data_IF_497534579801
#
_entry.id   IF_497534579801
#
_cell.length_a   1.000
_cell.length_b   1.000
_cell.length_c   1.000
_cell.angle_alpha   90.00
_cell.angle_beta   90.00
_cell.angle_gamma   90.00
#
_symmetry.space_group_name_H-M   'P 1'
#
loop_
_entity.id
_entity.type
_entity.pdbx_description
1 polymer ?
#
# COMPACT_ATOMS: atom_id res chain seq x y z
N UNK A 1 -8.68 6.92 -5.39
CA UNK A 1 -8.41 5.57 -5.22
C UNK A 1 -7.92 4.84 -6.09
N UNK A 2 -8.89 4.62 -7.58
CA UNK A 2 -8.40 4.02 -8.64
C UNK A 2 -6.80 4.38 -8.81
N UNK A 3 -6.06 4.90 -8.79
CA UNK A 3 -5.16 5.35 -9.28
C UNK A 3 -4.19 4.74 -8.45
N UNK A 4 -3.60 4.77 -7.07
CA UNK A 4 -2.90 4.44 -6.71
C UNK A 4 -2.46 3.01 -6.48
N UNK A 5 -3.65 2.22 -6.49
CA UNK A 5 -3.78 0.69 -6.80
C UNK A 5 -3.14 0.76 -7.88
N UNK A 6 -3.45 1.21 -8.92
CA UNK A 6 -3.36 1.60 -10.27
C UNK A 6 -1.89 1.36 -10.86
N UNK A 7 -1.41 2.09 -10.05
CA UNK A 7 0.51 2.75 -10.07
C UNK A 7 0.97 1.60 -9.28
N UNK A 8 0.73 0.72 -8.30
CA UNK A 8 1.43 -0.40 -7.88
C UNK A 8 1.51 -1.11 -8.64
N UNK A 9 -0.03 -1.93 -9.00
CA UNK A 9 0.08 -2.87 -9.83
C UNK A 9 0.41 -2.28 -11.61
N UNK A 10 0.50 -1.46 -11.90
CA UNK A 10 1.36 -0.80 -13.16
C UNK A 10 2.79 -1.41 -13.07
N UNK A 11 3.30 -0.78 -11.92
CA UNK A 11 4.88 -1.34 -11.86
C UNK A 11 4.86 -3.06 -11.31
N UNK A 12 3.76 -3.58 -11.29
CA UNK A 12 4.31 -5.52 -11.22
C UNK A 12 2.83 -5.91 -12.08
N UNK A 13 2.58 -5.46 -13.61
CA UNK A 13 2.03 -5.64 -14.23
C UNK A 13 2.79 -5.89 -15.70
N UNK A 14 3.09 -7.14 -16.02
CA UNK A 14 3.42 -7.84 -17.55
C UNK A 14 2.53 -7.80 -17.86
N UNK A 15 1.98 -7.82 -18.91
CA UNK A 15 0.88 -8.38 -20.00
C UNK A 15 1.71 -9.84 -20.73
N UNK A 16 1.22 -11.04 -20.20
CA UNK A 16 1.68 -12.00 -20.52
C UNK A 16 0.61 -11.62 -21.96
N UNK A 17 1.31 -12.02 -23.36
CA UNK A 17 0.93 -12.48 -24.27
C UNK A 17 0.19 -13.77 -24.47
N UNK A 18 -1.21 -14.10 -24.36
CA UNK A 18 -1.58 -15.12 -24.70
C UNK A 18 -3.65 -14.40 -24.62
N UNK A 19 -3.71 -14.36 -25.80
CA UNK A 19 -5.27 -14.38 -26.15
C UNK A 19 -6.02 -15.65 -26.01
N UNK A 20 -7.01 -15.53 -24.98
CA UNK A 20 -7.95 -16.81 -24.77
C UNK A 20 -9.27 -16.12 -24.03
N UNK A 21 -10.49 -16.16 -24.92
CA UNK A 21 -11.63 -15.79 -24.75
C UNK A 21 -12.05 -16.65 -23.97
N UNK A 22 -13.27 -16.04 -22.42
CA UNK A 22 -13.59 -16.61 -21.33
C UNK A 22 -14.73 -17.74 -22.12
N UNK A 23 -14.90 -19.01 -21.40
CA UNK A 23 -15.65 -20.29 -22.10
C UNK A 23 -17.10 -19.90 -21.56
N UNK A 24 -18.20 -19.60 -22.50
CA UNK A 24 -19.35 -19.25 -22.10
C UNK A 24 -20.27 -20.40 -21.03
N UNK A 25 -20.83 -19.66 -20.02
CA UNK A 25 -21.58 -20.54 -19.14
C UNK A 25 -21.47 -20.82 -17.47
N UNK A 26 -21.92 -19.78 -17.21
CA UNK A 26 -22.02 -19.49 -15.21
C UNK A 26 -23.49 -19.22 -15.43
N UNK A 27 -24.32 -20.30 -14.16
CA UNK A 27 -25.90 -19.86 -15.10
C UNK A 27 -26.12 -18.50 -13.38
N UNK A 28 -27.02 -17.85 -13.91
CA UNK A 28 -27.87 -16.88 -13.05
C UNK A 28 -28.00 -17.04 -11.86
N UNK A 29 -27.60 -16.50 -10.76
CA UNK A 29 -28.54 -16.21 -9.76
C UNK A 29 -30.32 -16.21 -9.33
N UNK A 30 -30.77 -17.17 -8.65
CA UNK A 30 -32.45 -16.85 -8.96
C UNK A 30 -32.87 -15.53 -8.57
N UNK A 31 -33.97 -15.11 -9.13
CA UNK A 31 -34.50 -13.32 -8.62
C UNK A 31 -35.22 -13.56 -7.68
N UNK A 32 -35.17 -14.47 -6.42
CA UNK A 32 -36.74 -14.52 -5.36
C UNK A 32 -35.82 -14.21 -3.85
N UNK A 33 -34.70 -13.91 -3.96
CA UNK A 33 -33.63 -13.37 -2.80
C UNK A 33 -33.88 -11.68 -2.04
N UNK A 34 -34.85 -10.77 -2.95
CA UNK A 34 -35.42 -9.40 -3.18
C UNK A 34 -36.54 -8.82 -2.33
N UNK A 35 -37.01 -9.73 -1.36
CA UNK A 35 -38.44 -9.01 -0.66
C UNK A 35 -38.96 -9.28 0.38
N UNK A 36 -37.86 -9.47 1.45
CA UNK A 36 -37.47 -9.73 2.75
C UNK A 36 -37.11 -8.90 4.24
N UNK A 37 -36.73 -7.75 3.80
CA UNK A 37 -36.24 -6.90 4.82
C UNK A 37 -36.44 -5.11 4.86
N UNK A 38 -38.43 -4.96 5.77
CA UNK A 38 -38.61 -4.17 5.65
C UNK A 38 -37.97 -2.98 6.96
N UNK A 39 -36.87 -2.77 7.20
CA UNK A 39 -36.27 -2.47 8.02
C UNK A 39 -35.01 -1.51 7.62
N UNK A 40 -34.33 -1.88 6.11
CA UNK A 40 -33.13 -1.23 5.92
C UNK A 40 -33.18 0.15 5.05
N UNK A 41 -34.61 0.52 4.74
CA UNK A 41 -34.99 1.73 4.25
C UNK A 41 -35.03 2.76 4.71
N UNK A 42 -34.93 2.53 6.53
CA UNK A 42 -34.82 3.83 7.29
C UNK A 42 -33.62 4.49 8.23
N UNK A 43 -32.47 3.40 7.72
CA UNK A 43 -31.65 4.38 7.90
C UNK A 43 -30.99 5.19 7.06
N UNK A 44 -31.42 4.99 5.67
CA UNK A 44 -30.82 4.99 4.72
C UNK A 44 -31.34 6.63 4.46
N UNK A 45 -32.93 6.86 4.54
CA UNK A 45 -33.27 8.19 4.65
C UNK A 45 -32.46 9.21 5.16
N UNK A 46 -31.90 8.84 6.28
CA UNK A 46 -30.87 9.75 6.99
C UNK A 46 -29.81 10.79 5.80
N UNK A 47 -29.29 9.67 4.84
CA UNK A 47 -28.45 10.60 3.58
C UNK A 47 -29.24 10.56 2.80
N UNK A 48 -29.80 11.55 2.49
CA UNK A 48 -30.73 12.27 1.21
C UNK A 48 -30.54 13.35 1.25
N UNK A 49 -29.53 14.15 1.71
CA UNK A 49 -28.87 15.44 1.13
C UNK A 49 -27.96 15.19 0.43
N UNK A 50 -28.12 15.54 -1.07
CA UNK A 50 -27.71 14.62 -2.23
C UNK A 50 -25.82 15.37 -2.14
N UNK A 51 -25.13 14.36 -2.35
CA UNK A 51 -23.84 14.36 -2.17
C UNK A 51 -23.38 16.04 -3.05
N UNK A 52 -23.25 17.07 -2.59
CA UNK A 52 -22.81 17.82 -3.31
C UNK A 52 -21.58 17.45 -4.24
N UNK A 53 -21.10 17.56 -5.50
CA UNK A 53 -20.23 17.54 -5.97
C UNK A 53 -19.23 18.40 -5.72
N UNK A 54 -18.39 18.01 -4.78
CA UNK A 54 -17.61 18.35 -4.24
C UNK A 54 -16.50 19.11 -5.17
N UNK A 55 -17.18 20.47 -4.88
CA UNK A 55 -16.31 21.73 -5.43
C UNK A 55 -15.10 21.84 -4.40
N UNK A 56 -14.13 21.35 -4.33
CA UNK A 56 -13.24 21.07 -3.00
C UNK A 56 -12.27 22.55 -3.13
N UNK A 57 -11.98 23.62 -1.95
CA UNK A 57 -11.22 24.71 -2.39
C UNK A 57 -10.03 24.46 -3.73
N UNK A 58 -10.61 25.74 -4.04
CA UNK A 58 -9.25 25.98 -4.99
C UNK A 58 -8.14 25.92 -3.57
N UNK A 59 -6.54 24.98 -4.36
CA UNK A 59 -5.49 24.80 -3.41
C UNK A 59 -5.50 26.22 -3.12
N UNK A 60 -5.23 26.29 -1.70
CA UNK A 60 -4.41 26.85 -0.98
C UNK A 60 -2.94 26.66 -1.58
N UNK A 61 -2.43 28.09 -1.93
CA UNK A 61 -0.91 28.49 -2.56
C UNK A 61 -0.29 27.82 -1.03
N UNK A 62 -0.26 27.14 0.00
CA UNK A 62 0.74 27.60 1.27
C UNK A 62 0.36 25.97 1.42
N UNK A 63 -0.69 25.00 1.04
CA UNK A 63 -0.40 23.66 1.51
C UNK A 63 -0.11 22.67 -0.31
N UNK A 64 1.33 22.36 -0.56
CA UNK A 64 1.49 21.69 -1.73
C UNK A 64 2.28 20.60 -1.41
N UNK A 65 2.08 19.39 -1.71
CA UNK A 65 2.98 18.26 -1.20
C UNK A 65 3.94 17.53 -2.39
N UNK A 66 3.48 19.02 -3.39
CA UNK A 66 4.95 18.92 -4.14
C UNK A 66 6.96 18.97 -3.68
N UNK A 67 6.56 19.64 -2.68
CA UNK A 67 7.90 19.73 -1.55
C UNK A 67 8.47 18.55 -0.96
N UNK A 68 7.19 17.60 -0.85
CA UNK A 68 7.93 16.16 0.04
C UNK A 68 9.11 15.23 -0.67
N UNK A 69 9.86 15.15 -0.34
CA UNK A 69 10.50 13.79 -1.12
C UNK A 69 11.29 13.68 -3.08
N UNK A 70 11.77 15.29 -2.37
CA UNK A 70 12.27 15.59 -4.23
C UNK A 70 13.88 15.57 -3.21
N UNK A 71 14.36 14.54 -4.50
CA UNK A 71 16.60 14.90 -4.15
C UNK A 71 17.21 16.24 -3.49
N UNK A 72 17.82 15.64 -2.64
CA UNK A 72 18.71 16.79 -1.60
C UNK A 72 20.00 16.83 -1.78
N UNK A 73 20.37 18.11 -1.60
CA UNK A 73 21.75 18.43 -1.67
C UNK A 73 22.85 17.46 -2.66
N UNK A 74 23.89 16.64 -2.38
CA UNK A 74 24.77 15.78 -3.60
C UNK A 74 23.71 15.00 -4.47
N UNK A 75 22.66 14.47 -3.98
CA UNK A 75 21.67 13.71 -5.07
C UNK A 75 21.39 14.33 -6.17
N UNK A 76 21.30 15.43 -6.08
CA UNK A 76 20.96 16.47 -7.35
C UNK A 76 21.88 16.15 -8.12
N UNK A 77 23.32 16.29 -7.51
CA UNK A 77 24.13 16.09 -8.74
C UNK A 77 24.14 14.88 -9.07
N UNK A 78 24.05 13.73 -8.48
CA UNK A 78 24.19 12.30 -9.18
C UNK A 78 23.20 11.99 -9.89
N UNK A 79 21.82 12.26 -9.40
CA UNK A 79 20.79 11.83 -10.57
C UNK A 79 20.55 13.00 -12.30
N UNK A 80 21.19 14.33 -11.85
CA UNK A 80 21.25 14.54 -13.34
C UNK A 80 22.65 14.39 -14.04
N UNK A 81 23.75 13.48 -13.31
CA UNK A 81 24.53 12.90 -13.91
C UNK A 81 24.19 11.64 -14.70
N UNK A 82 23.08 10.89 -13.74
CA UNK A 82 22.53 9.85 -14.90
C UNK A 82 21.64 9.97 -15.82
N UNK A 83 20.96 10.95 -15.72
CA UNK A 83 20.04 11.51 -16.85
C UNK A 83 21.24 11.99 -17.96
N UNK A 84 21.68 12.55 -17.61
CA UNK A 84 22.64 13.44 -19.07
C UNK A 84 23.68 12.20 -19.67
N UNK A 85 24.10 10.99 -18.81
CA UNK A 85 24.67 9.96 -19.18
C UNK A 85 23.42 8.92 -20.08
N UNK A 86 22.04 8.82 -19.30
CA UNK A 86 21.47 8.11 -20.58
C UNK A 86 20.82 8.97 -21.33
N UNK A 87 20.70 9.95 -21.39
CA UNK A 87 20.19 11.03 -22.39
C UNK A 87 21.14 10.76 -23.54
N UNK A 88 22.39 10.89 -23.53
CA UNK A 88 23.39 10.65 -24.42
C UNK A 88 23.24 9.69 -24.88
N UNK A 89 23.23 8.35 -24.22
CA UNK A 89 23.22 6.83 -24.18
C UNK A 89 22.28 6.67 -25.36
N UNK A 90 20.92 7.65 -25.05
CA UNK A 90 19.33 7.29 -25.95
C UNK A 90 19.84 7.80 -27.26
N UNK A 91 20.06 9.49 -27.11
CA UNK A 91 20.92 10.11 -28.45
C UNK A 91 21.60 9.73 -29.27
N UNK A 92 22.90 8.80 -29.07
CA UNK A 92 23.65 8.35 -29.49
C UNK A 92 23.65 6.68 -30.14
N UNK A 93 22.15 6.67 -29.94
CA UNK A 93 21.72 5.06 -30.37
C UNK A 93 22.12 3.43 -29.54
N UNK A 94 23.51 3.64 -29.03
CA UNK A 94 24.10 2.57 -29.05
C UNK A 94 23.85 1.68 -28.11
N UNK A 95 22.50 0.85 -28.45
CA UNK A 95 22.09 -0.25 -27.23
C UNK A 95 22.44 -1.59 -28.33
N UNK A 96 23.06 -2.33 -26.63
CA UNK A 96 23.76 -3.86 -26.98
C UNK A 96 22.52 -4.66 -26.75
N UNK A 97 22.56 -5.70 -27.54
CA UNK A 97 21.98 -7.03 -26.77
C UNK A 97 22.23 -7.66 -25.86
N UNK A 98 23.16 -7.46 -25.65
CA UNK A 98 24.04 -7.95 -24.40
C UNK A 98 25.53 -7.22 -24.00
N UNK A 99 25.74 -6.95 -22.45
CA UNK A 99 26.79 -6.26 -22.56
C UNK A 99 28.40 -7.28 -22.60
N UNK A 100 28.60 -6.87 -23.60
CA UNK A 100 30.23 -7.54 -24.15
C UNK A 100 31.84 -6.44 -23.98
N UNK A 101 33.08 -6.48 -23.67
CA UNK A 101 33.88 -5.83 -23.52
C UNK A 101 33.97 -5.16 -24.74
N UNK A 102 34.65 -6.04 -25.83
CA UNK A 102 34.49 -5.74 -27.02
C UNK A 102 33.62 -4.26 -27.47
N UNK A 103 32.30 -4.19 -27.09
CA UNK A 103 31.68 -2.92 -27.47
C UNK A 103 31.87 -2.00 -26.30
N UNK A 104 32.82 -1.70 -25.56
CA UNK A 104 32.84 -0.66 -24.25
C UNK A 104 34.11 0.08 -25.41
N UNK A 105 34.40 0.20 -26.06
CA UNK A 105 35.36 1.03 -26.77
C UNK A 105 34.85 2.22 -27.30
N UNK A 106 33.47 2.59 -26.88
CA UNK A 106 33.56 4.53 -26.90
C UNK A 106 32.07 4.53 -26.07
N UNK A 107 32.02 5.23 -24.90
CA UNK A 107 30.72 5.31 -23.75
C UNK A 107 30.37 6.41 -24.05
N UNK A 108 28.91 6.75 -23.73
CA UNK A 108 28.26 5.27 -23.11
C UNK A 108 27.87 4.59 -23.74
N UNK A 109 27.75 3.01 -23.52
CA UNK A 109 26.78 2.01 -24.31
C UNK A 109 25.67 1.60 -23.23
N UNK A 110 24.90 0.76 -23.70
CA UNK A 110 23.74 0.17 -22.90
C UNK A 110 22.71 -0.75 -23.37
N UNK A 111 21.93 -1.39 -22.11
CA UNK A 111 21.03 -2.19 -22.73
C UNK A 111 19.60 -1.47 -22.66
N UNK A 112 19.05 -1.39 -23.69
CA UNK A 112 17.18 -1.07 -23.73
C UNK A 112 16.34 -2.28 -23.51
N UNK A 113 15.55 -2.43 -22.51
CA UNK A 113 14.45 -3.59 -22.22
C UNK A 113 13.61 -3.07 -22.32
N UNK A 114 12.17 -3.41 -22.49
CA UNK A 114 10.97 -3.14 -22.56
C UNK A 114 9.88 -3.91 -22.09
N UNK A 115 9.61 -3.79 -20.91
CA UNK A 115 8.98 -4.94 -20.08
C UNK A 115 6.88 -4.29 -19.92
N UNK A 116 5.98 -5.03 -20.72
CA UNK A 116 4.63 -4.32 -20.40
C UNK A 116 4.73 -2.83 -21.30
N UNK A 117 4.46 -1.61 -20.24
CA UNK A 117 4.79 -0.14 -20.99
C UNK A 117 5.98 0.60 -20.24
N UNK A 118 6.84 -0.22 -19.76
CA UNK A 118 7.71 0.20 -18.85
C UNK A 118 9.26 0.10 -19.33
N UNK A 119 9.98 1.12 -20.00
CA UNK A 119 11.12 0.97 -20.08
C UNK A 119 12.65 1.25 -19.71
N UNK A 120 13.59 0.34 -19.56
CA UNK A 120 14.24 0.27 -18.82
C UNK A 120 15.66 0.09 -19.12
N UNK A 121 16.74 1.19 -19.05
CA UNK A 121 17.53 1.88 -19.78
C UNK A 121 18.76 1.81 -18.98
N UNK A 122 19.41 0.94 -18.93
CA UNK A 122 20.91 0.29 -18.29
C UNK A 122 21.82 0.89 -18.89
N UNK A 123 22.44 2.03 -18.59
CA UNK A 123 23.79 2.54 -19.72
C UNK A 123 25.23 2.71 -18.58
N UNK A 124 25.98 1.96 -19.14
CA UNK A 124 27.46 2.38 -18.27
C UNK A 124 27.76 3.75 -18.97
N UNK A 125 28.50 4.27 -17.79
CA UNK A 125 28.87 5.67 -17.27
C UNK A 125 30.21 6.03 -17.59
N UNK A 126 31.27 4.89 -16.96
CA UNK A 126 32.61 5.47 -16.73
C UNK A 126 33.18 3.45 -16.94
N UNK A 127 34.55 3.51 -17.62
CA UNK A 127 35.35 2.01 -17.25
C UNK A 127 36.37 2.32 -17.01
N UNK A 128 37.05 1.76 -15.72
CA UNK A 128 38.42 1.80 -15.11
C UNK A 128 38.79 0.20 -15.19
N UNK A 129 40.39 0.61 -15.84
CA UNK A 129 40.98 -1.07 -16.10
C UNK A 129 42.25 -0.78 -15.22
N UNK A 130 42.56 -1.43 -14.41
CA UNK A 130 43.28 -2.13 -13.69
C UNK A 130 43.76 -3.69 -14.18
N UNK A 131 45.05 -3.69 -13.15
CA UNK A 131 45.83 -4.79 -13.65
C UNK A 131 45.26 -6.00 -13.38
N UNK A 132 44.39 -6.19 -12.49
CA UNK A 132 43.94 -7.20 -11.82
C UNK A 132 42.10 -7.13 -12.38
N UNK A 133 41.42 -6.34 -12.71
CA UNK A 133 40.21 -5.88 -12.74
C UNK A 133 40.07 -5.09 -13.61
N UNK A 134 38.65 -5.24 -13.77
CA UNK A 134 37.70 -4.10 -14.46
C UNK A 134 36.99 -3.17 -13.71
N UNK A 135 36.61 -2.09 -13.65
CA UNK A 135 35.54 -1.26 -12.84
C UNK A 135 34.56 -0.48 -13.99
N UNK A 136 33.18 -0.59 -13.37
CA UNK A 136 32.35 -0.02 -14.07
C UNK A 136 31.15 1.25 -13.04
N UNK A 137 30.78 2.21 -13.63
CA UNK A 137 30.01 2.81 -13.05
C UNK A 137 28.48 3.31 -14.11
N UNK A 138 27.64 2.80 -13.39
CA UNK A 138 26.18 2.40 -14.14
C UNK A 138 25.46 3.14 -13.66
N UNK A 139 24.41 3.37 -14.57
CA UNK A 139 22.95 4.01 -14.41
C UNK A 139 22.20 3.03 -14.92
N UNK A 140 20.99 3.44 -14.41
CA UNK A 140 19.78 2.97 -14.76
C UNK A 140 18.56 3.76 -14.56
N UNK A 141 17.94 3.90 -15.98
CA UNK A 141 16.31 4.69 -16.02
C UNK A 141 15.34 3.94 -16.20
N UNK A 142 14.03 4.11 -15.56
CA UNK A 142 12.99 3.24 -15.61
C UNK A 142 12.14 4.16 -16.07
N UNK A 143 11.63 4.09 -17.46
CA UNK A 143 10.60 5.33 -18.31
C UNK A 143 9.43 5.06 -17.73
N UNK A 144 8.81 5.76 -16.77
CA UNK A 144 7.01 5.73 -16.04
C UNK A 144 6.14 6.04 -17.07
N UNK A 145 5.42 5.34 -17.52
CA UNK A 145 4.66 5.57 -18.29
C UNK A 145 3.59 7.04 -17.71
N UNK A 146 3.40 7.83 -18.26
CA UNK A 146 2.66 9.09 -17.79
C UNK A 146 3.36 10.57 -16.97
N UNK A 147 4.88 10.02 -17.01
CA UNK A 147 5.74 10.76 -15.73
C UNK A 147 6.10 11.87 -16.77
N UNK A 148 7.01 13.03 -16.59
CA UNK A 148 7.65 13.84 -17.49
C UNK A 148 8.83 13.62 -16.94
N UNK A 149 9.30 13.10 -15.75
CA UNK A 149 10.84 12.45 -15.01
C UNK A 149 10.59 11.31 -14.64
N UNK A 150 11.54 10.36 -15.19
CA UNK A 150 11.85 8.73 -14.42
C UNK A 150 13.07 8.57 -13.10
N UNK A 151 12.38 7.59 -12.53
CA UNK A 151 13.53 7.11 -11.80
C UNK A 151 15.02 6.73 -12.45
N UNK A 152 15.93 7.47 -11.53
CA UNK A 152 17.17 6.83 -11.93
C UNK A 152 18.09 6.19 -10.53
N UNK A 153 18.48 5.09 -10.76
CA UNK A 153 19.45 4.17 -10.32
C UNK A 153 21.01 4.13 -10.30
N UNK A 154 22.08 4.06 -9.50
CA UNK A 154 23.01 3.87 -10.17
C UNK A 154 24.44 2.54 -9.40
N UNK A 155 24.99 2.34 -9.42
CA UNK A 155 25.77 1.82 -8.83
C UNK A 155 27.28 1.66 -9.48
N UNK A 156 28.43 2.27 -8.26
CA UNK A 156 29.48 2.47 -8.65
C UNK A 156 30.69 1.46 -8.33
N UNK A 157 31.85 1.78 -9.19
CA UNK A 157 32.86 0.43 -8.56
C UNK A 157 32.75 -0.95 -8.64
N UNK A 158 31.99 -1.20 -9.77
CA UNK A 158 31.43 -2.45 -10.09
C UNK A 158 32.11 -3.57 -10.65
N UNK A 159 32.90 -4.56 -10.19
CA UNK A 159 33.89 -5.47 -10.72
C UNK A 159 33.20 -6.27 -11.96
N UNK A 160 33.72 -6.14 -13.00
CA UNK A 160 34.13 -6.83 -14.80
C UNK A 160 34.65 -8.11 -14.49
N UNK A 161 34.49 -9.34 -15.11
CA UNK A 161 35.80 -10.24 -15.36
C UNK A 161 35.88 -9.68 -16.55
N UNK A 162 37.44 -10.81 -16.81
CA UNK A 162 38.01 -10.28 -18.19
C UNK A 162 37.46 -10.81 -19.35
N UNK A 163 36.59 -12.09 -19.06
CA UNK A 163 35.27 -13.00 -20.11
C UNK A 163 34.27 -12.14 -20.59
N UNK A 164 34.51 -10.65 -20.08
CA UNK A 164 33.26 -9.86 -20.39
C UNK A 164 31.78 -10.14 -20.13
N UNK A 165 30.86 -9.17 -19.15
CA UNK A 165 29.66 -9.61 -18.34
C UNK A 165 29.90 -9.45 -16.55
N UNK A 166 28.56 -8.80 -16.32
CA UNK A 166 28.17 -8.93 -14.91
C UNK A 166 28.73 -9.86 -14.14
N UNK A 167 29.34 -9.98 -12.60
CA UNK A 167 29.67 -11.26 -12.10
C UNK A 167 28.08 -11.28 -11.52
N UNK A 168 26.96 -12.46 -11.81
CA UNK A 168 26.07 -12.58 -11.22
C UNK A 168 25.07 -11.38 -11.38
N UNK A 169 24.12 -10.98 -10.41
CA UNK A 169 23.08 -10.09 -10.65
C UNK A 169 23.65 -9.15 -9.89
N UNK A 170 23.41 -7.65 -9.91
CA UNK A 170 23.80 -6.16 -10.03
C UNK A 170 22.65 -5.69 -9.26
N UNK A 171 23.17 -4.99 -7.75
CA UNK A 171 21.99 -4.06 -7.11
C UNK A 171 22.28 -2.52 -7.95
N UNK A 172 21.54 -2.34 -8.41
CA UNK A 172 21.46 -0.66 -8.52
C UNK A 172 20.50 0.09 -7.37
N UNK A 173 20.93 1.31 -6.82
CA UNK A 173 19.84 1.80 -5.64
C UNK A 173 19.84 3.06 -6.12
N UNK A 174 18.12 3.38 -6.15
CA UNK A 174 17.63 4.91 -5.99
C UNK A 174 18.93 6.46 -6.29
N UNK A 175 19.11 7.40 -6.81
CA UNK A 175 20.38 7.95 -6.60
C UNK A 175 19.52 9.32 -5.52
N UNK A 176 18.43 9.04 -5.27
CA UNK A 176 17.90 10.24 -4.07
C UNK A 176 16.28 9.85 -4.46
N UNK A 177 15.48 10.36 -3.87
CA UNK A 177 14.12 10.28 -3.44
C UNK A 177 13.00 11.01 -5.04
N UNK A 178 12.07 10.20 -5.09
CA UNK A 178 11.04 10.45 -6.16
C UNK A 178 10.21 10.57 -6.16
N UNK A 179 9.10 11.58 -6.80
CA UNK A 179 8.12 12.03 -6.50
C UNK A 179 7.15 10.94 -8.00
N UNK A 180 6.06 10.60 -7.33
CA UNK A 180 5.30 10.74 -8.68
C UNK A 180 3.80 11.18 -7.86
N UNK A 181 3.46 12.02 -8.63
CA UNK A 181 1.87 12.79 -8.39
C UNK A 181 1.02 11.80 -8.88
N UNK A 182 0.10 11.74 -7.70
CA UNK A 182 -1.25 10.57 -8.30
C UNK A 182 -2.23 11.73 -8.45
N UNK A 183 -1.84 13.03 -7.57
CA UNK A 183 -3.06 14.30 -8.11
C UNK A 183 -1.21 15.85 -7.71
N UNK A 184 -1.84 16.33 -8.48
CA UNK A 184 -0.41 17.37 -8.58
C UNK A 184 -0.47 18.31 -7.36
N UNK A 185 -0.27 18.53 -6.23
CA UNK A 185 -0.11 18.66 -5.21
C UNK A 185 -1.54 18.70 -4.32
N UNK A 186 -1.83 17.37 -4.29
CA UNK A 186 -2.85 17.23 -3.13
C UNK A 186 -2.39 15.55 -2.62
N UNK A 187 -2.03 14.78 -3.58
CA UNK A 187 -1.17 13.31 -2.89
C UNK A 187 -0.08 12.69 -3.88
N UNK A 188 0.89 12.37 -3.68
CA UNK A 188 1.38 11.88 -4.37
C UNK A 188 2.46 10.54 -3.32
N UNK A 189 2.85 9.76 -4.36
CA UNK A 189 3.86 8.66 -3.88
C UNK A 189 5.31 9.04 -3.97
N UNK A 190 6.24 8.83 -3.25
CA UNK A 190 7.63 8.83 -2.85
C UNK A 190 8.67 7.85 -2.86
N UNK A 191 9.50 7.12 -3.30
CA UNK A 191 10.25 5.86 -3.71
C UNK A 191 11.33 6.36 -3.13
N UNK A 192 11.68 6.03 -2.06
CA UNK A 192 12.88 6.30 -1.13
C UNK A 192 14.03 5.87 -1.80
N UNK A 193 15.08 6.24 -1.22
CA UNK A 193 16.55 6.02 -1.26
C UNK A 193 17.32 5.14 -0.08
N UNK A 194 18.23 4.49 -0.23
CA UNK A 194 18.83 3.41 0.30
C UNK A 194 19.13 5.13 1.22
N UNK A 195 19.48 4.85 2.71
CA UNK A 195 19.63 5.67 3.59
C UNK A 195 20.59 5.57 4.48
N UNK A 196 21.04 3.76 4.42
CA UNK A 196 22.32 3.48 4.93
C UNK A 196 22.08 1.53 4.95
N UNK A 197 23.23 1.08 5.20
CA UNK A 197 23.43 -0.53 5.10
C UNK A 197 21.88 -1.18 5.95
N UNK A 198 21.20 -0.91 6.76
CA UNK A 198 19.88 -1.27 7.29
C UNK A 198 19.13 -0.54 7.10
N UNK A 199 18.23 0.43 6.32
CA UNK A 199 17.67 1.02 5.51
C UNK A 199 17.84 0.98 4.02
N UNK A 200 17.48 -0.49 3.66
CA UNK A 200 17.54 -0.45 2.01
C UNK A 200 16.40 0.16 1.64
N UNK A 201 16.35 1.03 0.77
CA UNK A 201 15.59 1.83 0.00
C UNK A 201 14.98 1.19 -1.64
N UNK A 202 14.14 1.96 -2.51
CA UNK A 202 14.68 1.72 -3.60
C UNK A 202 15.18 1.27 -4.48
N UNK A 203 15.19 0.07 -5.25
CA UNK A 203 16.51 -0.74 -5.94
C UNK A 203 16.06 -1.58 -7.17
N UNK A 204 17.16 -1.86 -7.77
CA UNK A 204 16.59 -2.40 -9.35
C UNK A 204 17.87 -3.31 -9.01
N UNK A 205 17.57 -4.88 -9.09
CA UNK A 205 18.44 -6.18 -9.70
C UNK A 205 18.33 -6.14 -11.30
N UNK A 206 19.86 -6.17 -12.25
CA UNK A 206 20.03 -6.29 -13.14
C UNK A 206 21.05 -7.20 -13.82
N UNK A 207 21.18 -7.80 -14.63
CA UNK A 207 22.45 -8.77 -15.19
C UNK A 207 22.43 -8.76 -16.67
N UNK A 208 23.37 -9.54 -16.71
CA UNK A 208 24.19 -9.26 -18.33
C UNK A 208 22.95 -9.08 -19.59
N UNK A 209 21.57 -9.78 -19.33
CA UNK A 209 20.64 -9.68 -20.03
C UNK A 209 19.54 -8.93 -19.54
N UNK A 210 19.50 -8.15 -18.76
CA UNK A 210 18.69 -6.75 -18.33
C UNK A 210 18.23 -6.99 -16.88
N UNK A 211 17.31 -6.29 -16.80
CA UNK A 211 16.48 -6.65 -15.47
C UNK A 211 15.76 -7.37 -15.15
N UNK A 212 16.25 -7.92 -14.07
CA UNK A 212 15.00 -8.85 -13.38
C UNK A 212 14.69 -8.90 -12.40
N UNK A 213 14.74 -7.94 -11.17
CA UNK A 213 13.62 -7.63 -10.07
C UNK A 213 13.85 -5.93 -9.62
N UNK A 214 12.79 -5.74 -8.71
CA UNK A 214 12.72 -4.19 -8.41
C UNK A 214 12.11 -4.64 -6.76
N UNK A 215 12.92 -3.39 -6.25
CA UNK A 215 12.18 -3.51 -4.76
C UNK A 215 12.22 -1.92 -4.66
N UNK A 216 10.81 -1.95 -4.17
CA UNK A 216 10.26 -0.42 -3.58
C UNK A 216 10.42 -0.29 -2.00
N UNK A 217 10.73 0.88 -1.76
CA UNK A 217 10.02 1.44 -0.37
C UNK A 217 10.05 2.57 -0.70
N UNK A 218 9.34 3.08 0.07
CA UNK A 218 8.62 4.13 0.05
C UNK A 218 7.31 4.98 1.09
N UNK A 219 6.62 6.05 0.66
CA UNK A 219 5.36 6.09 1.27
C UNK A 219 4.35 7.05 0.20
N UNK A 220 3.35 6.81 0.82
CA UNK A 220 2.62 7.60 0.17
C UNK A 220 2.11 8.93 1.18
N UNK A 221 1.45 10.00 0.64
CA UNK A 221 1.91 11.31 1.51
C UNK A 221 0.11 11.88 1.00
N UNK A 222 -0.40 13.15 1.68
CA UNK A 222 -1.52 13.38 1.76
C UNK A 222 -1.23 15.05 1.45
N UNK A 223 -1.96 16.13 1.20
CA UNK A 223 -2.40 17.63 1.45
C UNK A 223 -3.36 17.03 2.55
N UNK A 224 -3.04 18.70 3.30
CA UNK A 224 -3.91 18.57 4.53
C UNK A 224 -5.31 19.22 4.21
N UNK A 225 -5.61 19.52 2.77
CA UNK A 225 -6.73 20.01 2.25
C UNK A 225 -7.65 18.73 1.71
N UNK A 226 -7.18 17.56 2.47
CA UNK A 226 -7.73 16.39 2.05
C UNK A 226 -8.15 15.37 3.44
N UNK A 227 -6.33 15.64 4.40
CA UNK A 227 -6.60 14.53 5.17
C UNK A 227 -6.06 15.15 6.33
N UNK A 228 -6.17 15.39 7.29
CA UNK A 228 -6.06 16.10 8.29
C UNK A 228 -5.04 14.76 9.46
N UNK A 229 -4.08 15.10 10.14
CA UNK A 229 -3.30 14.20 11.16
C UNK A 229 -4.04 14.33 12.31
N UNK A 230 -4.34 12.92 13.08
CA UNK A 230 -4.47 13.33 14.45
C UNK A 230 -3.49 11.98 15.40
N UNK A 231 -3.54 12.44 16.24
CA UNK A 231 -3.02 11.63 17.61
C UNK A 231 -3.66 10.54 17.59
N UNK A 232 -3.57 9.58 18.53
CA UNK A 232 -4.14 8.60 19.34
C UNK A 232 -5.45 8.06 19.57
N UNK A 233 -5.61 9.84 20.27
CA UNK A 233 -6.85 10.40 20.94
C UNK A 233 -7.78 10.56 20.09
N UNK A 234 -7.66 10.88 18.90
CA UNK A 234 -8.30 11.44 18.02
C UNK A 234 -8.01 13.11 17.73
N UNK A 235 -7.45 13.63 18.59
CA UNK A 235 -7.00 14.81 17.89
C UNK A 235 -6.57 15.42 17.18
N UNK A 236 -6.54 16.17 16.14
CA UNK A 236 -6.18 16.81 15.45
C UNK A 236 -4.79 17.10 15.23
N UNK A 237 -3.82 17.16 14.53
CA UNK A 237 -2.55 17.61 15.13
C UNK A 237 -1.96 18.71 13.76
N UNK A 238 -1.57 19.66 14.12
CA UNK A 238 -1.79 21.40 13.73
C UNK A 238 -0.60 21.24 12.98
N UNK A 239 0.73 20.35 13.02
CA UNK A 239 1.60 19.95 11.75
C UNK A 239 1.31 18.83 11.26
N UNK A 240 2.44 18.74 10.69
CA UNK A 240 2.81 17.43 9.70
C UNK A 240 1.79 17.11 9.15
N UNK A 241 1.77 15.68 8.10
CA UNK A 241 0.97 15.35 7.11
C UNK A 241 0.33 13.92 6.89
N UNK A 242 -0.18 13.22 6.78
CA UNK A 242 -0.39 12.10 6.66
C UNK A 242 0.12 11.15 5.60
N UNK A 243 1.02 10.12 6.73
CA UNK A 243 1.56 9.54 5.57
C UNK A 243 1.13 8.08 5.81
N UNK A 244 1.74 6.79 4.90
CA UNK A 244 1.81 5.42 5.03
C UNK A 244 2.89 4.81 4.33
N UNK A 245 3.45 4.29 5.00
CA UNK A 245 4.45 3.61 4.42
C UNK A 245 4.48 2.41 3.64
N UNK A 246 4.94 2.28 2.25
CA UNK A 246 4.79 1.06 1.85
C UNK A 246 6.05 0.22 1.30
N UNK A 247 6.33 -1.35 1.23
CA UNK A 247 7.38 -1.80 0.46
C UNK A 247 6.45 -2.63 -0.39
N UNK A 248 7.28 -3.20 -1.37
CA UNK A 248 7.19 -4.21 -2.48
C UNK A 248 8.22 -4.50 -2.98
N UNK A 249 8.05 -6.25 -3.69
CA UNK A 249 9.12 -6.46 -3.90
C UNK A 249 8.08 -7.71 -5.26
N UNK A 250 8.85 -6.79 -6.41
CA UNK A 250 8.56 -7.37 -7.81
C UNK A 250 9.57 -8.37 -8.64
N UNK A 251 9.74 -8.94 -8.82
CA UNK A 251 10.30 -10.09 -9.69
C UNK A 251 9.95 -9.97 -10.79
N UNK A 252 7.87 -10.39 -10.73
CA UNK A 252 6.94 -10.38 -12.26
C UNK A 252 5.54 -9.60 -11.80
N UNK A 253 4.56 -10.76 -12.06
CA UNK A 253 3.52 -11.16 -11.15
C UNK A 253 3.44 -11.19 -9.69
N UNK A 254 4.85 -11.73 -8.97
CA UNK A 254 4.97 -12.33 -7.86
C UNK A 254 5.44 -10.88 -7.06
N UNK A 255 4.94 -10.90 -6.58
CA UNK A 255 3.82 -9.39 -5.81
C UNK A 255 4.09 -10.00 -4.31
N UNK A 256 4.63 -9.33 -3.16
CA UNK A 256 4.45 -8.86 -1.87
C UNK A 256 4.56 -7.39 -1.59
N UNK A 257 2.96 -7.10 -1.15
CA UNK A 257 3.38 -5.20 -0.71
C UNK A 257 2.71 -5.42 0.41
N UNK A 258 3.35 -4.46 1.47
CA UNK A 258 2.73 -3.63 2.73
C UNK A 258 2.60 -2.40 2.98
N UNK A 259 1.93 -2.47 3.39
CA UNK A 259 1.81 -0.77 4.11
C UNK A 259 1.66 -0.97 5.53
N UNK A 260 2.26 -0.05 6.41
CA UNK A 260 2.71 0.10 7.70
C UNK A 260 2.68 1.56 8.03
N UNK A 261 2.49 1.81 9.05
CA UNK A 261 2.84 3.40 9.64
C UNK A 261 1.78 4.50 9.25
N UNK A 262 0.71 4.39 8.70
CA UNK A 262 -0.34 5.24 8.41
C UNK A 262 -0.63 5.91 9.22
N UNK A 263 -0.61 7.12 9.17
CA UNK A 263 -0.42 8.21 10.32
C UNK A 263 -2.45 8.43 10.61
N UNK A 264 -2.83 8.04 11.69
CA UNK A 264 -4.51 8.74 11.84
C UNK A 264 -4.48 9.42 11.74
N UNK A 265 -6.22 9.85 11.17
CA UNK A 265 -6.73 10.42 10.21
C UNK A 265 -7.98 11.09 10.31
N UNK A 266 -8.24 12.37 10.27
CA UNK A 266 -9.47 12.62 9.56
C UNK A 266 -9.81 13.36 8.62
N UNK A 267 -11.31 13.24 7.74
CA UNK A 267 -11.19 14.04 6.61
C UNK A 267 -11.35 15.28 6.71
N UNK A 268 -10.83 16.56 5.91
CA UNK A 268 -11.25 17.77 6.14
C UNK A 268 -12.40 17.85 5.64
N UNK A 269 -13.11 18.66 7.01
CA UNK A 269 -14.66 18.98 6.60
C UNK A 269 -15.64 17.92 7.40
N UNK A 270 -14.81 16.83 7.99
CA UNK A 270 -15.82 15.55 8.18
C UNK A 270 -14.74 15.45 10.15
N UNK A 271 -14.15 16.47 10.43
CA UNK A 271 -13.27 16.13 11.52
C UNK A 271 -13.54 15.52 12.46
N UNK A 272 -14.43 14.97 12.89
CA UNK A 272 -15.19 14.58 13.88
C UNK A 272 -15.06 12.92 13.57
N UNK A 273 -15.22 12.89 12.41
CA UNK A 273 -14.98 11.59 11.99
C UNK A 273 -13.39 10.75 11.40
N UNK A 274 -12.78 9.77 12.20
CA UNK A 274 -11.28 9.87 12.57
C UNK A 274 -11.22 8.08 12.05
N UNK A 275 -10.02 7.90 11.75
CA UNK A 275 -9.96 6.70 11.05
C UNK A 275 -8.53 6.48 11.33
N UNK A 276 -8.12 5.14 11.63
CA UNK A 276 -6.56 4.09 11.80
C UNK A 276 -6.74 3.27 11.21
N UNK A 277 -5.49 3.18 10.51
CA UNK A 277 -5.28 1.64 9.54
C UNK A 277 -3.92 1.29 9.53
N UNK A 278 -3.86 -0.25 10.90
CA UNK A 278 -2.68 -0.57 11.15
C UNK A 278 -2.19 -1.73 10.41
N UNK A 279 -1.63 -1.98 9.60
CA UNK A 279 -1.28 -2.91 8.99
C UNK A 279 -1.59 -3.48 7.96
N UNK A 280 -1.63 -3.14 6.53
CA UNK A 280 -2.09 -4.12 5.94
C UNK A 280 -1.03 -4.94 4.49
N UNK A 281 -1.27 -5.98 4.34
CA UNK A 281 -0.73 -7.01 3.44
C UNK A 281 -1.01 -7.54 2.81
N UNK A 282 -0.47 -7.52 1.13
CA UNK A 282 -0.62 -8.13 -0.09
C UNK A 282 -0.16 -8.96 -0.78
N UNK A 283 -0.33 -10.47 -1.01
CA UNK A 283 0.79 -11.59 -1.12
C UNK A 283 -0.03 -12.03 -2.32
N UNK A 284 0.57 -11.94 -3.35
CA UNK A 284 0.70 -13.06 -4.80
C UNK A 284 1.63 -13.63 -5.31
N UNK A 285 3.05 -13.66 -4.39
CA UNK A 285 4.01 -14.43 -4.45
C UNK A 285 4.04 -16.04 -4.34
N UNK A 286 4.73 -16.61 -4.71
CA UNK A 286 5.08 -17.92 -5.01
C UNK A 286 6.24 -18.60 -3.80
N UNK A 287 7.30 -17.52 -3.36
CA UNK A 287 8.46 -17.49 -3.39
C UNK A 287 8.77 -16.73 -1.88
N UNK A 288 7.79 -15.80 -1.06
CA UNK A 288 7.77 -15.38 -0.16
C UNK A 288 6.67 -15.32 0.74
N UNK A 289 6.23 -14.64 2.08
CA UNK A 289 5.08 -14.04 2.35
C UNK A 289 5.40 -13.09 3.29
N UNK A 290 4.48 -11.77 3.60
CA UNK A 290 4.47 -10.94 4.44
C UNK A 290 4.53 -11.22 5.82
N UNK A 291 5.73 -11.12 6.83
CA UNK A 291 6.17 -11.58 8.04
C UNK A 291 5.28 -11.49 9.33
N UNK A 292 4.35 -10.17 8.56
CA UNK A 292 3.33 -10.27 10.19
C UNK A 292 1.65 -10.63 9.89
N UNK A 293 1.72 -12.09 9.08
CA UNK A 293 0.30 -12.23 8.91
C UNK A 293 -0.02 -13.02 10.15
N UNK A 294 -1.13 -12.83 10.94
CA UNK A 294 -1.51 -13.76 11.99
C UNK A 294 -2.96 -14.74 11.93
N UNK A 295 -2.78 -16.33 11.56
CA UNK A 295 -4.08 -16.97 11.39
C UNK A 295 -4.35 -17.06 12.98
N UNK A 296 -6.07 -17.23 12.87
CA UNK A 296 -6.11 -18.12 14.19
C UNK A 296 -5.98 -19.44 14.29
N UNK A 297 -6.33 -19.58 15.22
CA UNK A 297 -6.04 -21.33 15.49
C UNK A 297 -7.25 -22.18 14.75
N UNK A 298 -6.70 -23.49 14.26
CA UNK A 298 -7.64 -24.23 13.26
C UNK A 298 -8.03 -23.21 12.03
N UNK A 299 -7.26 -22.22 11.48
CA UNK A 299 -7.63 -21.50 10.27
C UNK A 299 -7.10 -22.71 9.19
N UNK A 300 -8.54 -23.28 8.36
CA UNK A 300 -8.65 -24.33 7.61
C UNK A 300 -7.83 -23.98 6.21
N UNK A 301 -6.66 -23.61 6.08
CA UNK A 301 -5.76 -23.41 5.08
C UNK A 301 -4.80 -24.77 4.60
N UNK A 302 -4.97 -25.02 3.64
CA UNK A 302 -3.36 -26.56 3.17
C UNK A 302 -2.39 -25.63 2.98
N UNK A 303 -2.17 -24.33 3.21
CA UNK A 303 -1.10 -23.54 3.02
C UNK A 303 -0.32 -23.04 4.32
N UNK A 304 -1.25 -23.34 5.59
CA UNK A 304 -0.81 -23.21 7.16
C UNK A 304 -0.55 -24.97 7.50
N UNK A 305 0.73 -24.87 8.00
CA UNK A 305 1.10 -26.28 8.54
C UNK A 305 1.40 -26.10 10.30
N UNK A 306 1.69 -27.13 11.23
CA UNK A 306 2.61 -26.63 12.23
C UNK A 306 3.82 -26.06 12.12
N UNK A 307 4.66 -26.36 10.75
CA UNK A 307 5.70 -25.62 10.87
C UNK A 307 5.51 -23.79 10.11
N UNK A 308 4.87 -23.57 10.64
CA UNK A 308 4.46 -22.03 9.76
C UNK A 308 3.40 -21.59 8.34
N UNK A 309 3.21 -20.81 8.00
CA UNK A 309 2.81 -20.69 6.32
C UNK A 309 4.00 -21.10 5.53
N UNK A 310 3.28 -21.35 4.81
CA UNK A 310 3.58 -21.81 2.98
C UNK A 310 3.98 -20.73 2.41
N UNK A 311 5.27 -20.84 1.57
CA UNK A 311 5.20 -19.89 0.65
C UNK A 311 4.59 -19.11 -0.40
N UNK A 312 3.26 -20.40 -0.49
CA UNK A 312 2.51 -20.57 -1.44
C UNK A 312 1.19 -19.94 -1.02
N UNK A 313 0.79 -19.38 0.29
CA UNK A 313 -0.60 -18.41 0.72
C UNK A 313 -0.62 -17.26 -0.76
N UNK A 314 -1.78 -16.91 -0.38
CA UNK A 314 -1.90 -15.66 -1.68
C UNK A 314 -3.42 -14.96 -0.66
N UNK A 315 -3.36 -13.66 -0.68
CA UNK A 315 -4.23 -13.24 0.22
C UNK A 315 -4.23 -11.87 0.37
N UNK A 316 -4.98 -11.47 1.24
CA UNK A 316 -5.21 -9.62 1.93
C UNK A 316 -5.17 -9.96 3.17
N UNK A 317 -4.47 -9.18 4.15
CA UNK A 317 -4.44 -9.08 5.66
C UNK A 317 -4.21 -7.93 6.07
N UNK A 318 -4.64 -7.41 7.25
CA UNK A 318 -5.33 -6.35 7.50
C UNK A 318 -5.34 -6.57 9.09
N UNK A 319 -4.51 -6.06 9.38
CA UNK A 319 -4.01 -6.27 10.61
C UNK A 319 -4.85 -5.69 11.90
N UNK A 320 -5.19 -4.22 11.43
CA UNK A 320 -6.24 -3.33 12.14
C UNK A 320 -7.00 -2.32 11.27
N UNK A 321 -8.45 -2.14 11.02
CA UNK A 321 -8.88 -1.01 10.77
C UNK A 321 -9.93 -0.07 11.58
N UNK A 322 -9.87 1.00 12.41
CA UNK A 322 -11.08 1.34 12.89
C UNK A 322 -11.30 2.27 12.62
N UNK A 323 -12.90 3.16 12.94
CA UNK A 323 -13.45 4.41 12.61
C UNK A 323 -14.29 5.18 13.73
N UNK A 324 -13.99 5.95 14.30
CA UNK A 324 -14.29 6.71 15.55
C UNK A 324 -15.49 7.17 14.36
N UNK A 325 -17.01 7.22 15.36
CA UNK A 325 -17.98 7.86 14.76
C UNK A 325 -17.83 9.33 15.45
N UNK A 326 -18.70 10.37 15.08
CA UNK A 326 -18.89 11.89 15.57
C UNK A 326 -19.36 11.67 16.72
N UNK A 327 -19.18 12.56 17.38
CA UNK A 327 -19.87 12.87 19.03
C UNK A 327 -21.17 13.20 19.47
N UNK A 328 -22.25 13.45 17.98
CA UNK A 328 -24.00 13.35 17.75
C UNK A 328 -23.90 11.96 17.80
N UNK A 329 -23.23 10.78 17.91
CA UNK A 329 -23.87 9.57 17.80
C UNK A 329 -23.80 8.49 18.96
N UNK A 330 -23.00 9.27 20.23
CA UNK A 330 -22.63 8.84 21.23
C UNK A 330 -23.41 8.26 21.95
N UNK A 331 -23.53 7.93 23.11
CA UNK A 331 -24.93 7.34 24.10
C UNK A 331 -24.96 8.74 25.06
N UNK A 332 -25.78 9.06 25.48
CA UNK A 332 -25.77 9.95 26.55
C UNK A 332 -24.48 9.47 27.70
N UNK A 333 -23.77 10.87 27.96
CA UNK A 333 -22.87 10.74 28.89
C UNK A 333 -21.46 9.56 28.73
N UNK A 334 -21.95 9.17 27.49
CA UNK A 334 -21.04 8.01 27.03
C UNK A 334 -19.50 8.56 26.04
N UNK A 335 -18.56 7.73 25.49
CA UNK A 335 -17.74 7.45 24.77
C UNK A 335 -17.94 7.62 23.44
N UNK A 336 -17.38 8.02 22.42
CA UNK A 336 -17.66 8.00 21.21
C UNK A 336 -17.62 6.76 20.77
N UNK A 337 -18.55 6.55 19.79
CA UNK A 337 -18.89 4.97 18.96
C UNK A 337 -17.61 4.71 18.19
N UNK A 338 -17.31 3.61 17.92
CA UNK A 338 -15.97 3.38 17.41
C UNK A 338 -16.34 1.48 16.55
N UNK A 339 -16.01 1.34 15.49
CA UNK A 339 -15.64 0.47 14.62
C UNK A 339 -14.92 -0.12 14.45
N UNK A 340 -14.08 -1.58 14.28
CA UNK A 340 -13.11 -1.73 14.32
C UNK A 340 -12.74 -3.36 13.56
N UNK A 341 -12.35 -3.52 12.71
CA UNK A 341 -11.96 -4.79 12.24
C UNK A 341 -10.65 -5.20 12.30
N UNK A 342 -10.62 -6.29 13.21
CA UNK A 342 -8.86 -6.99 13.50
C UNK A 342 -8.95 -8.53 12.42
N UNK A 343 -7.38 -8.34 12.61
CA UNK A 343 -6.66 -9.89 12.11
C UNK A 343 -7.64 -10.07 10.66
N UNK A 344 -8.05 -9.51 9.65
CA UNK A 344 -8.70 -9.61 8.87
C UNK A 344 -7.85 -10.27 7.73
N UNK A 345 -8.36 -11.81 7.38
CA UNK A 345 -8.09 -12.54 6.15
C UNK A 345 -8.91 -12.90 5.46
N UNK A 346 -8.25 -12.10 3.75
CA UNK A 346 -9.19 -12.89 2.57
C UNK A 346 -8.13 -13.33 1.61
N UNK A 347 -8.99 -14.63 1.77
CA UNK A 347 -7.91 -15.92 1.09
C UNK A 347 -8.92 -16.23 -0.04
N UNK A 348 -8.17 -17.55 -0.83
CA UNK A 348 -8.99 -18.94 -1.17
C UNK A 348 -10.07 -19.79 -0.29
N UNK A 349 -9.59 -19.38 1.22
CA UNK A 349 -10.76 -20.08 2.15
C UNK A 349 -12.15 -18.77 2.74
N UNK A 350 -11.41 -17.84 1.75
CA UNK A 350 -13.19 -16.53 1.52
C UNK A 350 -12.74 -15.50 3.52
N UNK A 351 -13.42 -15.08 4.01
CA UNK A 351 -13.14 -14.14 4.97
C UNK A 351 -12.54 -14.26 6.36
N UNK A 352 -11.99 -14.10 7.21
CA UNK A 352 -12.08 -14.34 8.45
C UNK A 352 -11.16 -13.37 9.19
N UNK A 353 -11.95 -12.74 10.31
CA UNK A 353 -11.69 -11.83 11.13
C UNK A 353 -12.46 -11.36 12.43
N UNK A 354 -12.97 -10.46 12.83
CA UNK A 354 -13.02 -9.83 13.99
C UNK A 354 -14.00 -8.63 13.42
N UNK A 355 -15.49 -8.18 14.08
CA UNK A 355 -15.65 -6.99 13.82
C UNK A 355 -16.36 -6.42 15.10
N UNK A 356 -15.53 -5.70 15.81
CA UNK A 356 -16.16 -4.99 16.93
C UNK A 356 -16.96 -3.73 16.83
N UNK A 357 -17.97 -3.26 17.43
CA UNK A 357 -18.55 -2.11 17.54
C UNK A 357 -18.32 -1.98 19.29
N UNK A 358 -18.20 -0.36 19.79
CA UNK A 358 -18.19 -0.37 21.08
C UNK A 358 -18.98 0.64 21.40
N UNK A 359 -19.37 0.86 22.66
CA UNK A 359 -19.87 2.06 23.32
C UNK A 359 -20.94 2.56 22.78
N UNK A 360 -21.88 1.52 22.53
CA UNK A 360 -23.21 1.28 21.72
C UNK A 360 -24.51 1.96 22.37
N UNK A 361 -24.82 1.75 24.06
CA UNK A 361 -25.85 2.09 24.67
C UNK A 361 -24.89 2.13 25.83
N UNK A 362 -25.61 3.47 26.41
CA UNK A 362 -25.03 3.96 28.26
C UNK A 362 -26.74 2.92 28.70
N UNK A 363 -26.16 2.65 29.93
CA UNK A 363 -27.27 2.31 31.16
C UNK A 363 -28.53 3.05 31.30
N UNK A 364 -28.59 4.12 31.21
CA UNK A 364 -30.01 4.85 31.12
C UNK A 364 -30.57 5.23 29.56
N UNK A 365 -30.33 4.86 28.88
CA UNK A 365 -30.66 4.33 27.43
C UNK A 365 -31.63 3.09 27.00
N UNK A 366 -30.56 2.22 27.50
CA UNK A 366 -30.99 0.86 27.20
C UNK A 366 -32.19 0.37 28.64
N UNK A 367 -33.41 -0.56 27.85
CA UNK A 367 -34.20 -0.89 28.38
C UNK A 367 -34.60 -2.61 27.87
N UNK A 368 -34.40 -3.26 29.04
CA UNK A 368 -34.65 -4.45 29.00
C UNK A 368 -35.87 -5.32 29.69
N UNK A 369 -37.44 -4.55 29.43
CA UNK A 369 -38.51 -4.79 30.30
C UNK A 369 -38.49 -4.17 31.68
N UNK A 370 -37.71 -2.88 31.77
CA UNK A 370 -37.95 -2.29 32.74
C UNK A 370 -36.60 -2.68 33.42
N UNK A 371 -35.97 -3.67 33.01
CA UNK A 371 -34.36 -3.03 33.46
C UNK A 371 -33.40 -2.73 32.67
N UNK A 372 -32.38 -1.27 33.37
CA UNK A 372 -31.69 -0.62 32.46
C UNK A 372 -30.42 -1.60 32.24
N UNK A 373 -29.92 -1.74 31.02
CA UNK A 373 -28.60 -2.14 30.83
C UNK A 373 -27.95 -1.13 29.84
N UNK A 374 -26.49 -1.59 29.83
CA UNK A 374 -25.25 -1.06 28.70
C UNK A 374 -25.14 -1.74 27.38
N UNK A 375 -24.33 -1.36 26.70
CA UNK A 375 -23.95 -2.09 25.37
C UNK A 375 -22.99 -1.35 25.15
N UNK A 376 -21.18 -2.15 25.94
CA UNK A 376 -20.17 -1.77 26.01
C UNK A 376 -19.70 -1.68 24.54
N UNK A 377 -19.85 -3.25 24.04
CA UNK A 377 -19.33 -4.33 22.79
C UNK A 377 -20.38 -4.72 22.56
N UNK A 378 -20.17 -4.90 21.11
CA UNK A 378 -20.90 -6.19 20.10
C UNK A 378 -19.79 -6.74 19.27
N UNK A 379 -19.37 -8.15 19.13
CA UNK A 379 -18.94 -8.11 18.20
C UNK A 379 -19.16 -9.96 17.44
N UNK A 380 -18.28 -9.77 16.30
CA UNK A 380 -18.43 -11.12 15.67
C UNK A 380 -17.48 -11.59 15.43
N UNK A 381 -16.95 -13.05 15.19
CA UNK A 381 -16.04 -13.75 14.53
C UNK A 381 -16.64 -14.39 13.55
N UNK A 382 -15.76 -14.38 12.58
CA UNK A 382 -15.64 -15.08 11.22
C UNK A 382 -14.40 -15.82 11.02
N UNK A 383 -14.37 -17.43 10.61
CA UNK A 383 -13.51 -17.71 10.29
C UNK A 383 -14.12 -18.89 8.82
N UNK A 384 -13.15 -18.23 7.86
CA UNK A 384 -13.68 -19.06 6.64
C UNK A 384 -14.73 -19.03 5.80
N UNK A 385 -15.52 -17.62 6.42
CA UNK A 385 -17.13 -17.29 6.02
C UNK A 385 -17.66 -18.15 6.94
N UNK A 386 -17.47 -18.77 7.63
CA UNK A 386 -18.20 -19.25 8.48
C UNK A 386 -18.21 -18.28 10.31
N UNK A 387 -20.11 -17.97 10.32
CA UNK A 387 -19.77 -17.60 11.83
C UNK A 387 -19.55 -18.74 13.15
N UNK A 388 -18.55 -17.72 14.01
CA UNK A 388 -17.99 -18.73 15.24
C UNK A 388 -18.14 -18.29 16.39
N UNK A 389 -18.39 -17.07 16.56
CA UNK A 389 -18.81 -16.23 17.80
C UNK A 389 -19.51 -14.87 17.46
N UNK A 390 -20.70 -14.61 18.56
CA UNK A 390 -21.00 -13.43 18.52
C UNK A 390 -20.87 -13.18 19.91
N UNK A 391 -20.55 -12.00 20.60
CA UNK A 391 -20.05 -11.38 22.13
C UNK A 391 -20.56 -10.04 22.20
N UNK A 392 -21.48 -10.19 23.46
CA UNK A 392 -21.89 -8.98 23.67
C UNK A 392 -21.38 -8.54 25.20
N UNK A 393 -20.76 -7.45 25.46
CA UNK A 393 -20.53 -7.23 26.99
C UNK A 393 -21.29 -6.14 27.28
N UNK A 394 -21.66 -5.78 28.40
CA UNK A 394 -22.34 -4.73 29.17
C UNK A 394 -22.85 -4.64 30.54
N UNK A 395 -23.55 -3.63 31.28
CA UNK A 395 -23.77 -3.95 32.47
C UNK A 395 -25.33 -3.78 32.31
N UNK A 396 -25.64 -4.44 33.25
CA UNK A 396 -27.68 -4.51 33.67
C UNK A 396 -27.93 -3.99 34.98
N UNK A 397 -28.68 -2.87 35.13
CA UNK A 397 -28.85 -2.81 36.39
C UNK A 397 -30.19 -3.60 36.77
N UNK A 398 -30.18 -4.19 37.85
CA UNK A 398 -31.13 -5.04 38.72
C UNK A 398 -31.57 -4.62 39.62
N UNK A 399 -33.32 -4.24 39.39
CA UNK A 399 -33.81 -3.58 40.44
C UNK A 399 -34.06 -4.52 41.66
N UNK A 400 -33.24 -4.43 42.64
CA UNK A 400 -33.14 -5.45 43.82
C UNK A 400 -34.87 -5.35 44.69
N UNK A 401 -35.12 -3.80 44.72
CA UNK A 401 -36.51 -3.51 45.06
C UNK A 401 -37.63 -3.28 44.43
N UNK A 402 -38.71 -4.18 44.14
CA UNK A 402 -39.63 -3.52 43.57
C UNK A 402 -39.88 -2.40 43.72
N UNK A 403 -40.79 -1.49 42.81
CA UNK A 403 -41.72 -0.26 43.36
C UNK A 403 -42.82 -1.08 44.39
N UNK A 404 -42.53 -0.88 45.33
CA UNK A 404 -43.87 -1.01 46.32
C UNK A 404 -44.69 0.43 45.96
N UNK A 405 -45.80 -0.12 44.66
CA UNK A 405 -46.83 0.61 44.89
C UNK A 405 -47.57 1.20 46.33
N UNK A 406 -46.83 2.02 46.61
CA UNK A 406 -47.63 2.68 47.52
C UNK A 406 -48.60 3.79 47.69
#
# INVERSE_FOLDING_TARGET
>A
MKSALYLILLLGSIPLCNGAAPPDGAPALPVSFRESLPVADTAFQVMKTPFRQWSGPTPSEEDDVRDEGNPLGDEIEQVQKARKTIAALKKAGKFLEKLTMGDLVTLPVGIQQEIGNITYTLGIESIRFYPEYTEADLFLEVDLPGESLDPVFGATGIKFTRKGGLTGDLKLELLGDFPIDIRKGKSRIVLEKTKGPEDTGTYVVVNCDGFRSLGVKGYVVFSRDWLIPTNAAGAPQENGRVKGHFNFQADSWDLVATLSDFTPFAVKGFEDLKWQVDGIALDFSDFRNPEDVRFPENYPSPFLTASGMSRLWKGVYIDRFSVTLPDQFKANGGPPISVEARDMIIDDQGMTGMLSAYNLLSLEEGNLNGWAFSMDTFSIRMLAMQFQELHFAGKINLPLFGADKI
#
